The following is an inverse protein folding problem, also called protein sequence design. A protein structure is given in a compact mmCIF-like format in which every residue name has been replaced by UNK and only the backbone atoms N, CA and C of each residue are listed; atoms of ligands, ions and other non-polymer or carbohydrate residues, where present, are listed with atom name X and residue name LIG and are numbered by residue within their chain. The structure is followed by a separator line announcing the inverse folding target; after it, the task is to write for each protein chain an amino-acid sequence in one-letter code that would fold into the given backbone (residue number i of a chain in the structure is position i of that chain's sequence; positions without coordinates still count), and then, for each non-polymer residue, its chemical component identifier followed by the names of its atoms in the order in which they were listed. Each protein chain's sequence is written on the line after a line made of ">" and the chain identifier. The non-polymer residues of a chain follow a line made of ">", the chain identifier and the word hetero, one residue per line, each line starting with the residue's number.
data_IF_429400856888
#
_entry.id   IF_429400856888
#
_cell.length_a   1.000
_cell.length_b   1.000
_cell.length_c   1.000
_cell.angle_alpha   90.00
_cell.angle_beta   90.00
_cell.angle_gamma   90.00
#
_symmetry.space_group_name_H-M   'P 1'
#
loop_
_entity.id
_entity.type
_entity.pdbx_description
1 polymer ?
#
# COMPACT_ATOMS: atom_id res chain seq x y z
N UNK A 1 10.10 47.83 -85.12
CA UNK A 1 10.52 48.69 -84.03
C UNK A 1 9.54 46.99 -82.83
N UNK A 2 8.41 46.28 -83.25
CA UNK A 2 7.94 45.46 -82.09
C UNK A 2 9.02 44.74 -81.44
N UNK A 3 10.04 44.04 -81.77
CA UNK A 3 10.29 43.03 -80.88
C UNK A 3 10.82 43.25 -79.16
N UNK A 4 11.72 44.34 -79.49
CA UNK A 4 12.02 44.90 -78.30
C UNK A 4 10.96 45.10 -76.83
N UNK A 5 9.84 45.80 -77.24
CA UNK A 5 8.66 45.55 -76.42
C UNK A 5 8.11 44.41 -76.24
N UNK A 6 8.18 43.17 -76.47
CA UNK A 6 7.48 41.88 -76.39
C UNK A 6 8.74 41.14 -75.31
N UNK A 7 9.93 41.20 -75.25
CA UNK A 7 11.13 40.86 -74.64
C UNK A 7 11.06 41.18 -73.70
N UNK A 8 10.88 42.55 -73.24
CA UNK A 8 10.72 43.26 -72.14
C UNK A 8 9.55 42.80 -71.45
N UNK A 9 8.33 42.73 -71.87
CA UNK A 9 7.32 42.19 -70.95
C UNK A 9 7.24 40.86 -70.33
N UNK A 10 8.02 39.58 -71.26
CA UNK A 10 8.02 38.84 -71.10
C UNK A 10 9.32 38.89 -69.89
N UNK A 11 10.56 39.48 -69.71
CA UNK A 11 11.02 39.24 -69.36
C UNK A 11 10.51 40.16 -67.50
N UNK A 12 9.89 41.22 -67.60
CA UNK A 12 9.35 41.73 -66.22
C UNK A 12 7.92 40.64 -65.62
N UNK A 13 7.33 39.86 -66.50
CA UNK A 13 6.23 38.73 -66.22
C UNK A 13 7.26 37.59 -65.62
N UNK A 14 8.33 37.21 -66.04
CA UNK A 14 9.16 36.17 -65.43
C UNK A 14 9.71 36.38 -64.28
N UNK A 15 9.98 37.87 -64.05
CA UNK A 15 10.46 38.74 -62.81
C UNK A 15 9.59 38.67 -61.76
N UNK A 16 8.21 38.79 -61.69
CA UNK A 16 6.87 39.18 -60.93
C UNK A 16 6.69 37.80 -60.48
N UNK A 17 6.70 36.87 -61.83
CA UNK A 17 6.41 34.93 -61.04
C UNK A 17 7.21 35.16 -60.12
N UNK A 18 8.34 34.88 -60.65
CA UNK A 18 9.80 34.50 -59.48
C UNK A 18 9.48 35.41 -57.96
N UNK A 19 9.04 36.57 -58.10
CA UNK A 19 9.01 37.08 -56.70
C UNK A 19 7.96 36.34 -56.06
N UNK A 20 6.79 36.87 -56.60
CA UNK A 20 5.61 35.56 -56.24
C UNK A 20 6.00 34.47 -55.55
N UNK A 21 6.19 33.51 -56.69
CA UNK A 21 6.61 32.46 -56.29
C UNK A 21 7.67 31.99 -54.73
N UNK A 22 8.90 33.14 -54.72
CA UNK A 22 9.28 33.13 -53.72
C UNK A 22 9.10 33.71 -52.49
N UNK A 23 8.02 34.52 -52.23
CA UNK A 23 7.26 35.12 -51.24
C UNK A 23 6.33 34.45 -50.46
N UNK A 24 5.84 33.23 -51.58
CA UNK A 24 4.48 32.28 -51.59
C UNK A 24 5.29 30.73 -50.78
N UNK A 25 6.39 30.66 -51.19
CA UNK A 25 7.54 29.88 -50.78
C UNK A 25 8.03 30.45 -49.11
N UNK A 26 8.61 31.41 -48.66
CA UNK A 26 8.65 32.14 -47.45
C UNK A 26 7.93 31.82 -47.04
N UNK A 27 6.22 32.64 -47.02
CA UNK A 27 4.68 32.31 -46.04
C UNK A 27 4.70 30.68 -45.86
N UNK A 28 4.56 30.41 -46.68
CA UNK A 28 4.61 28.93 -46.54
C UNK A 28 5.77 27.66 -45.43
N UNK A 29 6.47 28.70 -45.27
CA UNK A 29 7.73 28.02 -44.96
C UNK A 29 7.89 28.00 -43.42
N UNK A 30 6.94 29.95 -43.14
CA UNK A 30 6.62 30.51 -41.83
C UNK A 30 5.57 29.46 -41.59
N UNK A 31 4.10 29.69 -42.21
CA UNK A 31 2.82 29.12 -41.63
C UNK A 31 3.64 27.48 -41.04
N UNK A 32 4.19 26.51 -41.88
CA UNK A 32 4.27 25.55 -41.60
C UNK A 32 5.26 25.00 -40.36
N UNK A 33 6.26 26.22 -39.95
CA UNK A 33 7.27 26.46 -38.75
C UNK A 33 6.00 26.54 -37.39
N UNK A 34 5.52 27.39 -37.68
CA UNK A 34 4.22 28.30 -36.93
C UNK A 34 3.23 27.01 -36.50
N UNK A 35 2.62 25.99 -37.35
CA UNK A 35 2.06 24.86 -36.92
C UNK A 35 3.00 23.97 -36.51
N UNK A 36 3.90 23.82 -36.50
CA UNK A 36 4.68 22.97 -35.91
C UNK A 36 5.25 23.14 -34.55
N UNK A 37 4.94 24.19 -34.45
CA UNK A 37 5.00 24.66 -32.70
C UNK A 37 4.21 24.72 -31.72
N UNK A 38 2.69 25.35 -32.79
CA UNK A 38 1.53 25.24 -31.80
C UNK A 38 0.82 23.57 -31.72
N UNK A 39 1.39 22.50 -32.89
CA UNK A 39 1.33 21.56 -32.79
C UNK A 39 2.03 20.77 -31.45
N UNK A 40 3.52 21.17 -31.77
CA UNK A 40 4.36 20.74 -30.24
C UNK A 40 3.62 21.22 -29.46
N UNK A 41 3.46 22.71 -28.88
CA UNK A 41 3.35 22.95 -27.59
C UNK A 41 1.98 22.00 -27.19
N UNK A 42 1.09 22.09 -27.96
CA UNK A 42 -0.07 21.49 -27.60
C UNK A 42 -0.33 19.90 -26.94
N UNK A 43 0.62 18.97 -28.03
CA UNK A 43 1.42 17.92 -27.32
C UNK A 43 2.10 17.78 -26.20
N UNK A 44 2.71 18.40 -25.73
CA UNK A 44 3.29 18.94 -24.89
C UNK A 44 2.86 19.30 -23.44
N UNK A 45 1.63 19.86 -23.94
CA UNK A 45 0.50 20.18 -22.56
C UNK A 45 -0.04 19.50 -22.64
N UNK A 46 -0.66 18.48 -23.43
CA UNK A 46 -1.64 17.21 -23.04
C UNK A 46 -0.36 16.15 -22.39
N UNK A 47 0.50 16.02 -22.74
CA UNK A 47 1.43 15.20 -21.74
C UNK A 47 1.63 15.40 -20.40
N UNK A 48 2.14 16.49 -20.54
CA UNK A 48 2.05 16.86 -19.05
C UNK A 48 0.80 17.01 -18.07
N UNK A 49 -0.39 17.40 -18.39
CA UNK A 49 -1.57 17.07 -17.60
C UNK A 49 -1.46 15.35 -17.58
N UNK A 50 -1.63 14.25 -18.54
CA UNK A 50 -1.59 13.23 -18.55
C UNK A 50 -0.83 12.32 -17.71
N UNK A 51 0.84 12.91 -17.22
CA UNK A 51 1.54 12.54 -16.26
C UNK A 51 0.80 13.24 -15.00
N UNK A 52 0.22 14.59 -15.09
CA UNK A 52 -0.19 14.46 -13.74
C UNK A 52 -1.37 14.31 -12.92
N UNK A 53 -1.90 13.59 -13.84
CA UNK A 53 -3.30 12.37 -13.65
C UNK A 53 -2.85 11.25 -13.92
N UNK A 54 -1.76 11.11 -14.27
CA UNK A 54 -1.41 9.60 -13.50
C UNK A 54 -0.54 9.70 -12.27
N UNK A 55 0.02 10.52 -11.95
CA UNK A 55 0.42 10.72 -10.29
C UNK A 55 -0.10 10.73 -9.46
N UNK A 56 -1.22 11.49 -9.77
CA UNK A 56 -2.58 11.71 -8.58
C UNK A 56 -3.03 10.44 -8.58
N UNK A 57 -3.50 9.56 -9.55
CA UNK A 57 -3.81 8.82 -9.47
C UNK A 57 -3.00 7.45 -8.82
N UNK A 58 -2.12 7.30 -9.13
CA UNK A 58 -1.00 6.86 -8.26
C UNK A 58 -0.84 6.74 -6.50
N UNK A 59 -0.64 7.92 -6.79
CA UNK A 59 -0.67 8.77 -5.08
C UNK A 59 -1.86 7.87 -4.36
N UNK A 60 -3.29 8.22 -5.02
CA UNK A 60 -4.49 8.21 -4.21
C UNK A 60 -4.67 6.19 -3.90
N UNK A 61 -3.76 5.52 -5.06
CA UNK A 61 -4.17 4.21 -4.47
C UNK A 61 -3.07 4.00 -4.00
N UNK A 62 -2.26 4.43 -3.61
CA UNK A 62 -1.05 4.12 -2.95
C UNK A 62 -1.70 4.13 -1.20
N UNK A 63 -2.18 5.50 -0.94
CA UNK A 63 -2.96 6.13 0.28
C UNK A 63 -4.08 5.23 1.14
N UNK A 64 -4.84 4.84 -0.43
CA UNK A 64 -6.25 3.97 0.05
C UNK A 64 -5.71 2.81 -0.12
N UNK A 65 -4.87 2.05 -0.38
CA UNK A 65 -4.06 0.74 0.01
C UNK A 65 -3.62 0.52 1.29
N UNK A 66 -3.23 1.36 1.73
CA UNK A 66 -2.27 1.85 2.87
C UNK A 66 -3.02 2.02 4.05
N UNK A 67 -4.09 2.77 4.05
CA UNK A 67 -5.45 2.86 4.48
C UNK A 67 -6.77 1.36 5.11
N UNK A 68 -6.58 0.87 3.83
CA UNK A 68 -7.49 -0.26 4.15
C UNK A 68 -6.54 -1.39 4.51
N UNK A 69 -5.01 -1.29 4.72
CA UNK A 69 -4.18 -2.90 5.03
C UNK A 69 -4.07 -2.33 6.83
N UNK A 70 -3.78 -1.29 6.78
CA UNK A 70 -4.12 -0.49 8.81
C UNK A 70 -5.06 -0.73 9.17
N UNK A 71 -6.42 -0.67 8.63
CA UNK A 71 -7.71 -1.39 8.87
C UNK A 71 -7.64 -2.92 9.07
N UNK A 72 -7.35 -3.35 8.28
CA UNK A 72 -7.19 -5.00 8.35
C UNK A 72 -6.10 -4.96 9.51
N UNK A 73 -5.11 -4.88 10.13
CA UNK A 73 -4.15 -4.73 10.91
C UNK A 73 -4.50 -4.61 12.58
N UNK A 74 -5.84 -3.55 12.67
CA UNK A 74 -6.71 -3.19 13.44
C UNK A 74 -7.43 -4.00 13.68
N UNK A 75 -8.30 -4.65 12.98
CA UNK A 75 -9.40 -5.78 13.42
C UNK A 75 -8.68 -7.21 13.21
N UNK A 76 -7.36 -7.42 13.06
CA UNK A 76 -6.64 -8.75 13.49
C UNK A 76 -6.68 -8.50 14.81
N UNK A 77 -5.79 -7.12 15.19
CA UNK A 77 -5.31 -7.12 16.98
C UNK A 77 -5.99 -6.94 17.66
N UNK A 78 -7.09 -6.79 17.30
CA UNK A 78 -8.68 -6.50 18.11
C UNK A 78 -9.32 -7.85 18.38
N UNK A 79 -9.27 -8.60 17.13
CA UNK A 79 -9.48 -10.01 17.34
C UNK A 79 -8.62 -11.27 18.08
N UNK A 80 -7.35 -10.83 17.80
CA UNK A 80 -6.56 -12.07 19.00
C UNK A 80 -7.00 -11.18 20.15
N UNK A 81 -6.96 -10.31 20.55
CA UNK A 81 -7.35 -9.67 21.98
C UNK A 81 -8.63 -10.08 22.74
N UNK A 82 -9.58 -10.54 21.53
CA UNK A 82 -10.53 -10.84 22.59
C UNK A 82 -10.61 -12.52 22.36
N UNK A 83 -10.00 -12.83 22.02
CA UNK A 83 -9.23 -14.10 21.67
C UNK A 83 -8.55 -14.92 23.18
N UNK A 84 -7.59 -13.93 23.18
CA UNK A 84 -6.58 -13.69 24.65
C UNK A 84 -7.59 -13.85 26.06
N UNK A 85 -8.98 -12.62 25.78
CA UNK A 85 -9.25 -12.66 26.94
C UNK A 85 -10.27 -14.01 27.02
N UNK A 86 -10.53 -14.18 26.05
CA UNK A 86 -11.76 -15.56 26.53
C UNK A 86 -10.74 -16.80 27.00
N UNK A 87 -9.33 -16.69 26.06
CA UNK A 87 -8.59 -18.01 26.76
C UNK A 87 -8.48 -17.67 28.29
N UNK A 88 -8.24 -16.63 28.69
CA UNK A 88 -7.68 -15.91 30.12
C UNK A 88 -8.73 -16.07 30.91
N UNK A 89 -10.11 -15.84 30.63
CA UNK A 89 -11.33 -16.11 31.30
C UNK A 89 -11.14 -17.94 31.66
N UNK A 90 -11.54 -18.56 30.51
CA UNK A 90 -11.66 -19.93 30.45
C UNK A 90 -10.89 -20.28 31.20
N UNK A 91 -9.54 -20.64 31.23
CA UNK A 91 -8.56 -20.63 32.20
C UNK A 91 -8.54 -20.63 33.85
N UNK A 92 -9.11 -19.05 33.67
CA UNK A 92 -9.79 -18.67 35.50
C UNK A 92 -10.71 -19.99 36.00
N UNK A 93 -11.84 -20.02 34.46
CA UNK A 93 -12.96 -20.97 35.35
C UNK A 93 -12.71 -22.15 35.53
N UNK A 94 -11.53 -22.84 34.73
CA UNK A 94 -10.82 -24.35 35.01
C UNK A 94 -10.00 -24.59 36.07
N UNK A 95 -9.19 -23.46 36.46
CA UNK A 95 -9.05 -23.57 37.71
C UNK A 95 -9.37 -23.28 39.03
N UNK A 96 -10.82 -22.34 39.39
CA UNK A 96 -11.83 -23.02 39.95
C UNK A 96 -12.47 -23.95 40.14
N UNK A 97 -12.86 -24.46 38.87
CA UNK A 97 -13.62 -26.13 38.66
C UNK A 97 -12.74 -27.04 39.64
N UNK A 98 -11.30 -26.52 38.86
CA UNK A 98 -10.16 -27.96 39.31
C UNK A 98 -9.80 -27.76 40.67
N UNK A 99 -10.16 -26.69 41.60
CA UNK A 99 -10.38 -26.66 42.73
C UNK A 99 -11.24 -26.62 43.90
N UNK A 100 -12.31 -26.63 43.34
CA UNK A 100 -13.56 -27.27 43.69
C UNK A 100 -13.84 -28.45 43.93
N UNK A 101 -13.47 -29.94 42.75
CA UNK A 101 -13.37 -30.89 42.56
C UNK A 101 -11.93 -31.40 43.60
N UNK A 102 -11.05 -30.95 43.38
CA UNK A 102 -10.05 -31.31 44.72
C UNK A 102 -10.51 -31.22 45.77
N UNK A 103 -11.16 -30.18 46.33
CA UNK A 103 -12.04 -29.92 47.73
C UNK A 103 -13.14 -30.88 48.03
N UNK A 104 -13.80 -31.76 47.08
CA UNK A 104 -14.67 -32.49 47.22
C UNK A 104 -13.91 -34.24 46.88
N UNK A 105 -13.04 -34.40 46.09
CA UNK A 105 -12.21 -35.59 46.93
C UNK A 105 -11.79 -35.75 47.96
N UNK A 106 -11.14 -34.46 48.62
CA UNK A 106 -10.58 -34.50 49.79
C UNK A 106 -11.47 -34.82 50.91
N UNK A 107 -12.91 -34.12 50.56
CA UNK A 107 -14.00 -34.73 51.79
C UNK A 107 -14.85 -36.00 51.89
N UNK A 108 -14.22 -36.65 50.04
CA UNK A 108 -15.19 -37.87 49.85
C UNK A 108 -14.33 -38.93 50.37
N UNK A 109 -12.75 -38.56 50.50
CA UNK A 109 -11.59 -39.41 50.86
C UNK A 109 -12.02 -40.31 52.04
N UNK A 110 -12.57 -41.54 52.27
CA UNK A 110 -13.04 -42.63 52.97
C UNK A 110 -11.15 -42.68 53.92
N UNK A 111 -10.20 -42.78 53.17
CA UNK A 111 -8.59 -42.67 53.90
C UNK A 111 -8.46 -41.54 54.99
N UNK A 112 -9.11 -41.20 55.33
CA UNK A 112 -8.78 -39.75 55.69
C UNK A 112 -9.28 -40.00 57.33
N UNK A 113 -8.81 -40.14 58.58
CA UNK A 113 -9.37 -40.53 59.51
C UNK A 113 -9.79 -39.93 60.57
N UNK A 114 -9.03 -38.69 60.32
CA UNK A 114 -9.32 -37.20 61.33
C UNK A 114 -9.40 -35.96 60.62
N UNK A 115 -9.54 -34.80 61.71
CA UNK A 115 -10.19 -33.68 61.24
C UNK A 115 -8.37 -32.88 61.35
N UNK A 116 -7.72 -33.27 61.71
CA UNK A 116 -6.19 -32.73 61.67
C UNK A 116 -5.62 -33.33 60.10
N UNK A 117 -5.53 -34.62 59.55
CA UNK A 117 -4.98 -35.12 58.70
C UNK A 117 -5.74 -34.00 57.42
N UNK A 118 -7.38 -34.07 57.68
CA UNK A 118 -7.80 -33.91 56.58
C UNK A 118 -7.44 -32.30 56.18
N UNK A 119 -7.25 -31.21 57.28
CA UNK A 119 -6.49 -30.31 56.55
C UNK A 119 -4.89 -29.99 56.92
N UNK A 120 -4.91 -30.43 57.04
CA UNK A 120 -2.86 -31.04 56.11
C UNK A 120 -2.81 -31.27 55.25
N UNK A 121 -3.58 -32.11 54.80
CA UNK A 121 -4.19 -32.38 52.75
C UNK A 121 -4.56 -31.64 52.19
N UNK A 122 -5.74 -30.77 53.35
CA UNK A 122 -5.86 -29.42 51.94
C UNK A 122 -4.82 -28.50 52.08
N UNK A 123 -4.41 -28.29 52.96
CA UNK A 123 -2.94 -27.04 52.61
C UNK A 123 -2.21 -27.32 52.01
N UNK A 124 -1.97 -28.81 52.06
CA UNK A 124 -1.01 -29.56 50.84
C UNK A 124 -1.57 -29.21 49.39
N UNK A 125 -2.45 -29.52 49.39
CA UNK A 125 -3.38 -29.29 47.87
C UNK A 125 -3.27 -28.08 47.31
N UNK A 126 -3.81 -27.30 48.43
CA UNK A 126 -3.93 -25.44 48.09
C UNK A 126 -2.24 -25.28 47.74
N UNK A 127 -1.55 -25.44 48.26
CA UNK A 127 0.03 -25.02 47.76
C UNK A 127 0.65 -25.86 46.78
N UNK A 128 0.03 -26.63 46.06
CA UNK A 128 0.14 -27.07 45.13
C UNK A 128 -0.37 -26.78 44.10
N UNK A 129 -1.68 -26.57 44.44
CA UNK A 129 -2.68 -25.92 43.26
C UNK A 129 -2.38 -24.42 43.00
N UNK A 130 -1.82 -23.36 44.64
CA UNK A 130 -1.41 -22.44 44.04
C UNK A 130 0.24 -22.41 42.96
N UNK A 131 0.90 -23.13 42.98
CA UNK A 131 2.11 -23.07 42.12
C UNK A 131 1.53 -23.43 40.77
N UNK A 132 1.00 -24.14 40.97
CA UNK A 132 0.29 -24.92 39.07
C UNK A 132 -0.19 -24.32 38.91
N UNK A 133 -1.88 -23.09 39.15
CA UNK A 133 -1.74 -22.27 38.51
C UNK A 133 -1.29 -20.83 38.26
N UNK A 134 -0.26 -20.97 39.00
CA UNK A 134 0.83 -19.32 38.64
C UNK A 134 1.69 -19.54 37.78
N UNK A 135 2.13 -21.29 37.08
CA UNK A 135 2.88 -21.77 36.09
C UNK A 135 2.09 -21.55 35.48
N UNK A 136 1.18 -21.82 35.75
CA UNK A 136 -0.12 -21.83 34.06
C UNK A 136 -0.63 -20.25 33.78
N UNK A 137 -0.96 -19.55 34.52
CA UNK A 137 -0.91 -18.15 34.28
C UNK A 137 0.46 -17.54 33.14
N UNK A 138 1.89 -17.99 34.20
CA UNK A 138 2.96 -17.55 33.52
C UNK A 138 2.98 -17.79 32.18
N UNK A 139 3.07 -19.35 31.85
CA UNK A 139 2.89 -20.04 30.59
C UNK A 139 2.12 -19.28 29.58
N UNK A 140 0.91 -18.95 29.83
CA UNK A 140 -0.18 -18.52 28.95
C UNK A 140 0.09 -16.74 28.94
N UNK A 141 0.37 -16.12 29.48
CA UNK A 141 1.06 -14.74 29.24
C UNK A 141 2.18 -14.63 28.00
N UNK A 142 3.15 -15.87 28.61
CA UNK A 142 4.14 -16.08 27.37
C UNK A 142 3.96 -15.93 25.97
N UNK A 143 2.73 -17.10 26.16
CA UNK A 143 1.92 -17.59 24.84
C UNK A 143 1.50 -16.45 23.89
N UNK A 144 0.49 -15.57 24.80
CA UNK A 144 -0.13 -14.17 24.24
C UNK A 144 0.83 -12.90 24.03
N UNK A 145 1.47 -13.25 24.87
CA UNK A 145 3.01 -12.46 24.26
C UNK A 145 3.99 -12.52 22.73
N UNK A 146 4.21 -13.80 22.72
CA UNK A 146 4.80 -14.15 21.64
C UNK A 146 4.00 -13.95 20.24
N UNK A 147 2.75 -14.70 20.61
CA UNK A 147 1.25 -14.50 19.53
C UNK A 147 1.84 -13.19 18.77
N UNK A 148 1.72 -12.08 19.72
CA UNK A 148 0.94 -10.42 19.81
C UNK A 148 2.27 -10.29 18.95
N UNK A 149 3.48 -10.37 19.44
CA UNK A 149 4.92 -10.23 18.29
C UNK A 149 5.05 -10.93 17.52
N UNK A 150 4.45 -12.05 16.95
CA UNK A 150 4.82 -12.66 15.68
C UNK A 150 3.64 -11.56 14.83
N UNK A 151 2.45 -11.48 15.61
CA UNK A 151 1.41 -11.02 14.53
C UNK A 151 1.88 -9.36 14.39
N UNK A 152 2.47 -8.57 14.73
CA UNK A 152 2.92 -7.14 14.77
C UNK A 152 4.17 -7.55 13.65
N UNK A 153 5.02 -8.22 13.54
CA UNK A 153 6.06 -9.11 13.06
C UNK A 153 5.69 -9.09 11.24
N UNK A 154 4.82 -9.39 11.40
CA UNK A 154 3.73 -9.66 10.15
C UNK A 154 3.13 -8.74 9.58
N UNK A 155 2.93 -7.87 10.28
CA UNK A 155 1.70 -6.56 10.18
C UNK A 155 3.13 -5.65 9.59
N UNK A 156 4.04 -5.76 9.79
CA UNK A 156 5.48 -4.67 9.57
C UNK A 156 5.65 -5.32 8.05
N UNK A 157 5.79 -6.56 8.02
CA UNK A 157 6.59 -7.42 6.99
C UNK A 157 5.35 -6.61 5.72
N UNK A 158 4.28 -6.68 5.63
CA UNK A 158 3.23 -6.36 5.10
C UNK A 158 3.17 -5.11 4.55
N UNK A 159 3.13 -4.08 5.39
CA UNK A 159 3.79 -2.70 5.44
C UNK A 159 4.77 -2.23 4.79
N UNK A 160 5.76 -2.97 4.30
CA UNK A 160 7.12 -2.95 3.86
C UNK A 160 7.37 -3.28 2.71
N UNK A 161 6.13 -4.31 2.22
CA UNK A 161 6.17 -4.76 0.81
C UNK A 161 5.64 -3.95 0.20
N UNK A 162 4.46 -3.38 0.85
CA UNK A 162 3.41 -2.68 0.01
C UNK A 162 4.40 -1.20 -0.31
N UNK A 163 5.27 -0.75 0.93
CA UNK A 163 5.49 0.46 0.59
C UNK A 163 6.87 0.00 -0.26
N UNK A 164 7.35 -1.15 -0.43
CA UNK A 164 8.45 -1.18 -2.13
C UNK A 164 7.60 -1.47 -3.17
N UNK A 165 6.32 -1.83 -3.33
CA UNK A 165 5.38 -2.02 -4.41
C UNK A 165 5.01 -0.58 -4.94
N UNK A 166 4.78 0.11 -3.92
CA UNK A 166 4.30 1.51 -4.03
C UNK A 166 5.34 2.31 -4.95
N UNK A 167 7.05 2.28 -4.46
CA UNK A 167 7.81 2.88 -4.76
C UNK A 167 8.49 2.19 -6.02
N UNK A 168 8.10 1.20 -6.40
CA UNK A 168 8.43 0.33 -7.80
C UNK A 168 7.53 1.00 -8.76
N UNK A 169 6.33 1.07 -8.44
CA UNK A 169 4.88 1.34 -9.10
C UNK A 169 5.50 3.32 -9.76
N UNK A 170 5.60 4.02 -8.54
CA UNK A 170 6.24 5.67 -9.09
C UNK A 170 7.14 5.31 -9.94
N UNK A 171 8.40 4.97 -9.48
CA UNK A 171 9.69 4.72 -10.56
C UNK A 171 9.14 4.15 -11.71
N UNK A 172 8.57 3.35 -11.90
CA UNK A 172 8.17 2.80 -13.09
C UNK A 172 7.13 3.88 -14.08
N UNK A 173 6.12 4.86 -13.69
CA UNK A 173 5.49 5.69 -14.25
C UNK A 173 6.05 7.02 -14.73
N UNK A 174 7.48 7.20 -14.00
CA UNK A 174 8.05 8.32 -14.37
C UNK A 174 9.24 8.01 -15.53
N UNK A 175 9.15 6.39 -16.00
CA UNK A 175 10.02 6.15 -16.85
C UNK A 175 9.43 5.39 -18.10
N UNK A 176 8.72 5.94 -17.85
CA UNK A 176 7.46 6.29 -19.30
C UNK A 176 8.18 6.89 -20.28
N UNK A 177 8.52 6.91 -21.20
CA UNK A 177 9.08 7.98 -22.49
C UNK A 177 7.75 8.84 -22.36
N UNK A 178 8.02 10.01 -22.18
CA UNK A 178 7.10 11.12 -22.83
C UNK A 178 7.06 10.82 -24.34
N UNK A 179 6.19 10.17 -25.12
CA UNK A 179 6.03 10.65 -26.52
C UNK A 179 6.36 12.05 -26.89
N UNK A 180 7.77 12.71 -26.86
CA UNK A 180 8.16 13.88 -27.97
C UNK A 180 7.78 13.59 -29.17
N UNK A 181 6.89 14.58 -29.47
CA UNK A 181 6.41 15.02 -31.03
C UNK A 181 7.62 14.19 -32.00
N UNK A 182 7.40 13.00 -32.10
CA UNK A 182 8.38 12.71 -33.13
C UNK A 182 7.25 12.50 -34.58
N UNK A 183 7.06 13.85 -35.00
CA UNK A 183 6.17 13.73 -36.46
C UNK A 183 7.94 14.21 -37.15
N UNK A 184 8.23 12.74 -38.20
CA UNK A 184 8.80 13.06 -39.04
C UNK A 184 8.13 14.60 -39.88
N UNK A 185 9.08 15.39 -40.06
CA UNK A 185 8.63 16.60 -41.02
C UNK A 185 9.54 15.39 -42.75
N UNK A 186 8.61 16.02 -43.71
CA UNK A 186 8.81 15.33 -44.73
C UNK A 186 10.41 15.75 -45.36
#
# INVERSE_FOLDING_TARGET
>A
KGGNNCLEMKKETESKVQLLTSDHKSKVKEIVAQHTKEWSEMINTHSAEEQGMRDLHLSQQCELLKKLLINVHEQQTQQLKLSQDRESKEMRANQAKISMENSKAISQDKSIKNKAERERRVRELNSSNTKKFLEERKRLAMKQSKEMDQLKKVQLEHLEILEKQNEQLLKSCHAVPQIQGRIYAP
#
